data_IF_798654850020
#
_entry.id   IF_798654850020
#
_cell.length_a   1.000
_cell.length_b   1.000
_cell.length_c   1.000
_cell.angle_alpha   90.00
_cell.angle_beta   90.00
_cell.angle_gamma   90.00
#
_symmetry.space_group_name_H-M   'P 1'
#
loop_
_entity.id
_entity.type
_entity.pdbx_description
1 polymer ?
#
# COMPACT_ATOMS: atom_id res chain seq x y z
N UNK A 1 -14.23 2.96 -24.92
CA UNK A 1 -14.36 2.57 -23.54
C UNK A 1 -13.05 1.85 -23.18
N UNK A 2 -12.82 2.21 -22.03
CA UNK A 2 -11.45 1.12 -21.82
C UNK A 2 -12.02 0.04 -20.46
N UNK A 3 -10.95 -0.78 -20.52
CA UNK A 3 -11.91 -1.85 -19.10
C UNK A 3 -10.49 -1.19 -17.86
N UNK A 4 -10.76 -0.59 -16.89
CA UNK A 4 -9.59 -0.82 -15.57
C UNK A 4 -10.33 -2.19 -15.00
N UNK A 5 -8.82 -2.22 -14.84
CA UNK A 5 -8.08 -3.65 -14.13
C UNK A 5 -8.14 -3.65 -12.74
N UNK A 6 -8.58 -4.71 -11.63
CA UNK A 6 -8.33 -4.13 -10.16
C UNK A 6 -7.18 -5.55 -9.86
N UNK A 7 -7.38 -6.47 -10.42
CA UNK A 7 -7.15 -7.78 -9.86
C UNK A 7 -6.94 -8.78 -11.04
N UNK A 8 -6.00 -9.65 -10.89
CA UNK A 8 -5.99 -11.09 -11.18
C UNK A 8 -6.23 -12.02 -10.44
N UNK A 9 -6.78 -13.31 -10.82
CA UNK A 9 -6.73 -14.47 -9.84
C UNK A 9 -6.87 -15.54 -10.59
N UNK A 10 -7.03 -16.66 -9.99
CA UNK A 10 -7.44 -18.31 -10.36
C UNK A 10 -8.83 -18.17 -10.62
N UNK A 11 -8.81 -18.40 -12.02
CA UNK A 11 -10.18 -18.41 -12.23
C UNK A 11 -11.03 -19.91 -11.91
N UNK A 12 -10.06 -21.03 -11.21
CA UNK A 12 -11.17 -22.29 -11.01
C UNK A 12 -11.51 -21.62 -9.55
N UNK A 13 -10.85 -20.83 -8.38
CA UNK A 13 -11.28 -20.34 -7.14
C UNK A 13 -12.72 -19.57 -7.24
N UNK A 14 -12.86 -18.89 -7.88
CA UNK A 14 -14.34 -18.27 -8.23
C UNK A 14 -15.39 -19.14 -8.72
N UNK A 15 -16.12 -20.33 -7.97
CA UNK A 15 -17.53 -20.93 -8.28
C UNK A 15 -18.30 -19.69 -8.39
N UNK A 16 -18.41 -18.90 -9.79
CA UNK A 16 -19.60 -18.21 -10.16
C UNK A 16 -20.30 -19.33 -10.11
N UNK A 17 -21.37 -19.56 -10.14
CA UNK A 17 -22.08 -20.62 -10.51
C UNK A 17 -22.33 -20.68 -12.23
N UNK A 18 -22.47 -21.76 -12.86
CA UNK A 18 -22.76 -22.14 -13.95
C UNK A 18 -23.70 -20.85 -14.41
N UNK A 19 -23.43 -20.37 -15.66
CA UNK A 19 -23.84 -19.33 -16.14
C UNK A 19 -25.94 -20.31 -16.52
N UNK A 20 -25.63 -21.51 -17.02
CA UNK A 20 -27.12 -22.32 -17.01
C UNK A 20 -27.89 -22.98 -15.84
N UNK A 21 -26.91 -22.92 -14.60
CA UNK A 21 -27.56 -23.31 -13.25
C UNK A 21 -28.58 -22.14 -12.87
N UNK A 22 -30.23 -22.41 -12.58
CA UNK A 22 -31.08 -21.73 -12.21
C UNK A 22 -30.48 -20.61 -10.78
N UNK A 23 -30.58 -19.25 -10.76
CA UNK A 23 -29.97 -18.77 -10.24
C UNK A 23 -30.90 -18.80 -9.04
N UNK A 24 -30.35 -19.29 -8.14
CA UNK A 24 -30.59 -19.17 -6.19
C UNK A 24 -29.20 -18.51 -6.38
N UNK A 25 -29.93 -17.07 -6.44
CA UNK A 25 -28.75 -16.18 -6.40
C UNK A 25 -28.53 -15.73 -4.72
N UNK A 26 -27.63 -16.69 -4.26
CA UNK A 26 -27.24 -15.91 -2.21
C UNK A 26 -26.67 -14.77 -2.77
N UNK A 27 -27.15 -13.78 -2.10
CA UNK A 27 -26.64 -12.13 -2.00
C UNK A 27 -25.12 -12.03 -1.96
N UNK A 28 -23.93 -13.16 -1.29
CA UNK A 28 -22.77 -13.50 -1.23
C UNK A 28 -22.18 -13.96 -2.85
N UNK A 29 -23.07 -13.78 -3.55
CA UNK A 29 -22.21 -14.68 -4.60
C UNK A 29 -21.87 -13.39 -6.04
N UNK A 30 -22.51 -12.47 -5.61
CA UNK A 30 -22.60 -11.02 -6.31
C UNK A 30 -21.17 -10.70 -6.83
N UNK A 31 -20.68 -10.33 -7.54
CA UNK A 31 -19.26 -9.32 -7.84
C UNK A 31 -19.53 -7.95 -7.16
N UNK A 32 -18.93 -7.62 -6.52
CA UNK A 32 -19.18 -6.08 -5.87
C UNK A 32 -19.33 -4.41 -6.94
N UNK A 33 -19.69 -3.67 -6.74
CA UNK A 33 -19.70 -2.61 -7.56
C UNK A 33 -19.11 -2.31 -7.65
N UNK A 34 -18.44 -1.78 -8.79
CA UNK A 34 -16.65 -0.95 -9.21
C UNK A 34 -16.50 0.40 -8.74
N UNK A 35 -16.16 0.82 -9.34
CA UNK A 35 -15.28 2.22 -9.42
C UNK A 35 -16.36 3.25 -10.31
N UNK A 36 -16.86 4.08 -10.49
CA UNK A 36 -18.03 5.11 -10.82
C UNK A 36 -19.11 4.20 -11.03
N UNK A 37 -19.69 3.25 -9.72
CA UNK A 37 -20.86 2.92 -9.71
C UNK A 37 -21.16 1.30 -11.31
N UNK A 38 -19.93 0.93 -11.78
CA UNK A 38 -19.84 0.29 -12.79
C UNK A 38 -19.84 -1.15 -12.31
N UNK A 39 -20.65 -2.09 -13.10
CA UNK A 39 -20.76 -3.50 -12.89
C UNK A 39 -19.01 -4.31 -13.08
N UNK A 40 -18.41 -4.92 -12.04
CA UNK A 40 -17.64 -5.75 -12.24
C UNK A 40 -17.62 -7.04 -13.12
N UNK A 41 -17.03 -7.42 -13.89
CA UNK A 41 -16.68 -8.42 -14.20
C UNK A 41 -15.30 -9.13 -14.92
N UNK A 42 -15.70 -10.65 -14.98
CA UNK A 42 -14.43 -11.64 -15.31
C UNK A 42 -14.31 -11.76 -16.42
N UNK A 43 -12.68 -11.84 -17.02
CA UNK A 43 -12.23 -12.48 -18.10
C UNK A 43 -11.65 -13.43 -17.91
N UNK A 44 -11.87 -14.74 -17.82
CA UNK A 44 -11.19 -15.92 -17.81
C UNK A 44 -11.09 -16.34 -18.92
N UNK A 45 -9.56 -16.71 -19.21
CA UNK A 45 -8.16 -16.97 -19.79
C UNK A 45 -7.38 -18.31 -19.07
N UNK A 46 -7.47 -19.74 -19.73
CA UNK A 46 -6.48 -20.54 -19.17
C UNK A 46 -6.03 -20.65 -17.82
N UNK A 47 -7.06 -20.80 -17.04
CA UNK A 47 -6.69 -21.32 -15.55
C UNK A 47 -6.75 -19.71 -14.52
N UNK A 48 -6.79 -18.42 -15.27
CA UNK A 48 -6.76 -17.44 -14.94
C UNK A 48 -7.78 -16.43 -15.22
N UNK A 49 -8.14 -15.69 -14.45
CA UNK A 49 -9.06 -14.66 -14.57
C UNK A 49 -8.49 -13.05 -13.79
N UNK A 50 -9.37 -12.11 -14.82
CA UNK A 50 -8.99 -10.53 -14.07
C UNK A 50 -10.28 -10.48 -14.14
N UNK A 51 -10.64 -9.55 -12.85
CA UNK A 51 -11.39 -8.74 -12.42
C UNK A 51 -11.44 -7.61 -13.25
N UNK A 52 -12.23 -6.40 -13.89
CA UNK A 52 -12.83 -5.83 -14.50
C UNK A 52 -13.52 -4.92 -14.53
N UNK A 53 -13.61 -3.41 -14.72
CA UNK A 53 -15.01 -2.45 -15.53
C UNK A 53 -14.35 -2.36 -16.75
N UNK A 54 -15.84 -1.95 -17.28
CA UNK A 54 -15.48 -1.44 -18.45
C UNK A 54 -16.01 0.38 -18.12
N UNK A 55 -15.13 1.27 -18.65
CA UNK A 55 -15.35 3.10 -18.10
C UNK A 55 -15.16 3.43 -19.09
N UNK A 56 -16.37 4.81 -18.81
CA UNK A 56 -15.90 5.59 -20.27
C UNK A 56 -15.00 6.48 -20.39
N UNK A 57 -14.34 6.75 -21.46
CA UNK A 57 -13.20 7.61 -22.00
C UNK A 57 -13.14 9.45 -21.67
N UNK A 58 -14.35 9.48 -21.17
CA UNK A 58 -14.71 10.67 -20.09
C UNK A 58 -13.85 10.66 -18.63
N UNK A 59 -13.93 10.16 -18.24
CA UNK A 59 -12.90 9.94 -16.73
C UNK A 59 -11.57 9.45 -16.84
N UNK A 60 -11.05 9.83 -18.33
CA UNK A 60 -9.59 9.83 -18.15
C UNK A 60 -8.60 10.94 -18.23
N UNK A 61 -9.12 11.84 -17.22
CA UNK A 61 -8.23 12.94 -17.19
C UNK A 61 -7.13 12.55 -15.95
N UNK A 62 -6.58 11.99 -15.89
CA UNK A 62 -5.30 11.65 -14.53
C UNK A 62 -5.53 13.34 -14.06
N UNK A 63 -6.23 13.35 -13.32
CA UNK A 63 -6.38 14.44 -12.37
C UNK A 63 -5.49 13.94 -11.42
N UNK A 64 -3.99 14.85 -11.34
CA UNK A 64 -2.86 14.28 -10.83
C UNK A 64 -3.11 13.97 -9.20
N UNK A 65 -2.27 12.80 -8.80
CA UNK A 65 -2.43 12.57 -7.70
C UNK A 65 -2.06 14.02 -6.47
N UNK A 66 -3.09 14.44 -6.46
CA UNK A 66 -2.94 16.00 -5.36
C UNK A 66 -4.15 16.64 -5.41
N UNK A 67 -5.00 16.52 -6.16
CA UNK A 67 -5.83 17.25 -6.01
C UNK A 67 -7.39 17.02 -5.39
N UNK A 68 -6.83 18.10 -4.31
CA UNK A 68 -7.87 17.50 -2.79
C UNK A 68 -9.26 17.79 -3.44
N UNK A 69 -9.78 16.56 -4.02
CA UNK A 69 -11.04 16.17 -4.80
C UNK A 69 -11.85 15.34 -4.22
N UNK A 70 -13.31 15.52 -3.47
CA UNK A 70 -13.92 14.09 -3.16
C UNK A 70 -14.32 12.72 -3.90
N UNK A 71 -14.02 13.35 -5.20
CA UNK A 71 -14.03 11.87 -6.45
C UNK A 71 -13.30 11.42 -6.32
N UNK A 72 -11.94 11.99 -6.32
CA UNK A 72 -10.75 11.31 -6.84
C UNK A 72 -10.67 9.90 -5.19
N UNK A 73 -10.85 10.44 -3.33
CA UNK A 73 -11.09 9.66 -2.45
C UNK A 73 -12.00 8.30 -2.96
N UNK A 74 -13.16 9.00 -3.18
CA UNK A 74 -14.37 7.90 -3.64
C UNK A 74 -13.83 6.71 -4.73
N UNK A 75 -13.53 7.08 -5.76
CA UNK A 75 -12.72 6.26 -6.75
C UNK A 75 -11.55 5.25 -6.19
N UNK A 76 -10.58 5.76 -5.42
CA UNK A 76 -10.24 4.81 -4.49
C UNK A 76 -10.66 3.66 -3.99
N UNK A 77 -11.55 4.26 -2.55
CA UNK A 77 -11.93 3.45 -1.84
C UNK A 77 -12.96 2.60 -2.46
N UNK A 78 -13.93 2.95 -3.47
CA UNK A 78 -14.19 1.89 -4.48
C UNK A 78 -13.41 0.71 -4.73
N UNK A 79 -12.50 1.32 -5.89
CA UNK A 79 -11.54 0.50 -6.48
C UNK A 79 -10.59 -0.52 -5.35
N UNK A 80 -10.31 -0.20 -3.66
CA UNK A 80 -10.05 -1.24 -3.20
C UNK A 80 -11.40 -2.04 -2.48
N UNK A 81 -12.10 -1.97 -2.59
CA UNK A 81 -13.26 -2.13 -1.88
C UNK A 81 -13.69 -3.68 -2.68
N UNK A 82 -13.50 -3.25 -4.31
CA UNK A 82 -13.08 -4.49 -5.02
C UNK A 82 -12.50 -5.45 -4.90
N UNK A 83 -10.90 -5.24 -4.34
CA UNK A 83 -10.16 -5.99 -4.36
C UNK A 83 -10.19 -6.94 -3.18
N UNK A 84 -10.87 -6.10 -1.99
CA UNK A 84 -11.12 -6.85 -0.62
C UNK A 84 -12.17 -8.26 -0.44
N UNK A 85 -12.90 -7.36 -1.22
CA UNK A 85 -14.07 -8.70 -1.51
C UNK A 85 -13.67 -9.60 -2.16
N UNK A 86 -13.20 -9.42 -3.08
CA UNK A 86 -12.51 -10.64 -3.91
C UNK A 86 -11.31 -11.78 -3.25
N UNK A 87 -10.77 -10.54 -2.19
CA UNK A 87 -9.39 -11.07 -1.76
C UNK A 87 -9.74 -12.11 -0.73
N UNK A 88 -11.24 -11.61 0.01
CA UNK A 88 -11.92 -12.63 1.28
C UNK A 88 -12.45 -13.69 1.07
N UNK A 89 -12.39 -14.12 -0.52
CA UNK A 89 -12.63 -15.36 -1.61
C UNK A 89 -11.90 -16.25 -2.22
N UNK A 90 -11.28 -15.46 -2.72
CA UNK A 90 -9.89 -16.08 -3.15
C UNK A 90 -8.60 -15.50 -3.31
N UNK A 91 -7.61 -16.34 -3.86
CA UNK A 91 -6.15 -15.81 -3.92
C UNK A 91 -6.53 -14.72 -5.24
N UNK A 92 -5.63 -13.36 -5.11
CA UNK A 92 -5.69 -12.28 -5.47
C UNK A 92 -4.36 -11.42 -5.79
N UNK A 93 -4.29 -10.97 -6.90
CA UNK A 93 -3.18 -10.21 -7.54
C UNK A 93 -3.71 -8.55 -7.52
N UNK A 94 -3.60 -8.16 -6.70
CA UNK A 94 -3.94 -6.76 -6.59
C UNK A 94 -3.14 -5.79 -8.02
N UNK A 95 -4.35 -5.45 -8.92
CA UNK A 95 -2.93 -4.38 -9.30
C UNK A 95 -3.15 -3.47 -9.13
N UNK A 96 -2.03 -1.95 -9.71
CA UNK A 96 -2.26 -0.30 -9.31
C UNK A 96 -3.51 0.27 -10.12
N UNK A 97 -4.15 1.09 -9.29
CA UNK A 97 -5.27 1.92 -9.65
C UNK A 97 -4.98 2.56 -10.81
N UNK A 98 -5.89 2.65 -11.91
CA UNK A 98 -5.39 2.95 -13.05
C UNK A 98 -4.87 2.31 -14.03
N UNK A 99 -4.77 0.93 -13.51
CA UNK A 99 -4.34 0.00 -14.81
C UNK A 99 -5.81 -0.05 -16.10
N UNK A 100 -5.40 0.91 -17.02
CA UNK A 100 -6.67 1.08 -17.97
C UNK A 100 -5.82 0.20 -19.34
N UNK A 101 -6.67 -0.78 -19.92
CA UNK A 101 -6.87 -1.33 -21.32
C UNK A 101 -7.67 -0.71 -22.35
N UNK A 102 -7.12 -0.68 -23.64
CA UNK A 102 -8.09 -0.09 -24.43
C UNK A 102 -9.35 -1.97 -24.81
N UNK A 103 -9.17 -2.61 -24.89
CA UNK A 103 -10.77 -3.37 -24.90
C UNK A 103 -10.67 -4.50 -24.06
N UNK A 104 -11.54 -5.42 -23.65
CA UNK A 104 -11.53 -7.25 -23.27
C UNK A 104 -10.73 -7.49 -23.75
N UNK A 105 -10.67 -7.79 -25.43
CA UNK A 105 -9.03 -8.51 -25.89
C UNK A 105 -7.85 -8.42 -25.67
N UNK A 106 -7.96 -7.01 -25.39
CA UNK A 106 -6.57 -6.55 -24.10
C UNK A 106 -6.12 -6.98 -22.76
N UNK A 107 -7.23 -7.21 -22.20
CA UNK A 107 -7.49 -7.99 -20.95
C UNK A 107 -7.10 -9.23 -20.92
N UNK A 108 -7.33 -10.36 -22.21
CA UNK A 108 -7.18 -11.30 -22.48
C UNK A 108 -5.91 -11.55 -23.07
N UNK A 109 -5.17 -11.13 -23.60
CA UNK A 109 -3.91 -10.67 -24.13
C UNK A 109 -2.97 -10.58 -22.97
N UNK A 110 -3.18 -9.70 -22.46
CA UNK A 110 -2.71 -9.77 -21.06
C UNK A 110 -2.52 -10.80 -20.17
N UNK A 111 -3.22 -11.71 -19.77
CA UNK A 111 -3.49 -13.09 -19.42
C UNK A 111 -2.59 -14.04 -19.86
N UNK A 112 -3.11 -14.16 -21.11
CA UNK A 112 -2.41 -14.83 -22.09
C UNK A 112 -0.79 -14.74 -21.81
N UNK A 113 -0.08 -13.54 -22.52
CA UNK A 113 1.26 -12.94 -22.45
C UNK A 113 1.91 -13.60 -21.00
N UNK A 114 1.72 -13.06 -19.85
CA UNK A 114 1.83 -13.17 -18.77
C UNK A 114 1.45 -14.38 -17.55
N UNK A 115 0.91 -15.31 -18.36
CA UNK A 115 0.26 -16.56 -17.72
C UNK A 115 1.07 -16.97 -16.48
N UNK A 116 2.59 -17.63 -17.21
CA UNK A 116 3.66 -18.24 -16.03
C UNK A 116 4.06 -16.88 -14.76
N UNK A 117 4.32 -15.79 -14.75
CA UNK A 117 4.46 -14.77 -13.75
C UNK A 117 3.00 -14.50 -12.97
N UNK A 118 1.80 -14.71 -13.57
CA UNK A 118 0.67 -14.09 -12.73
C UNK A 118 0.78 -15.83 -11.97
N UNK A 119 0.62 -16.86 -12.39
CA UNK A 119 0.15 -17.86 -11.47
C UNK A 119 1.78 -18.00 -10.76
N UNK A 120 3.05 -17.97 -10.87
CA UNK A 120 4.11 -18.19 -9.72
C UNK A 120 3.61 -17.07 -8.97
N UNK A 121 3.25 -15.58 -8.73
CA UNK A 121 2.65 -14.63 -7.93
C UNK A 121 1.53 -15.16 -6.77
N UNK A 122 0.98 -15.15 -7.58
CA UNK A 122 -0.12 -16.20 -7.28
C UNK A 122 0.03 -17.37 -6.39
N UNK A 123 0.70 -17.89 -6.76
CA UNK A 123 1.62 -19.08 -5.55
C UNK A 123 2.02 -18.94 -4.51
N UNK A 124 3.23 -17.31 -4.67
CA UNK A 124 3.74 -17.51 -3.46
C UNK A 124 2.71 -16.36 -2.66
N UNK A 125 1.50 -15.74 -3.24
CA UNK A 125 0.57 -14.87 -2.00
C UNK A 125 -0.71 -15.79 -1.65
N UNK A 126 -0.59 -17.30 -1.98
CA UNK A 126 -1.61 -17.90 -1.34
C UNK A 126 -1.81 -18.34 -0.53
N UNK A 127 -3.53 -18.29 -0.10
CA UNK A 127 -3.43 -18.33 1.45
C UNK A 127 -2.86 -17.12 2.76
N UNK A 128 -2.27 -15.99 1.87
CA UNK A 128 -1.99 -15.17 2.96
C UNK A 128 -2.37 -13.90 2.80
N UNK A 129 -2.25 -12.77 3.58
CA UNK A 129 -3.11 -11.98 4.08
C UNK A 129 -1.87 -10.68 3.94
N UNK A 130 -1.89 -9.47 3.53
CA UNK A 130 -0.66 -8.46 4.28
C UNK A 130 -1.24 -7.71 5.64
N UNK A 131 -0.10 -7.29 6.24
CA UNK A 131 -0.44 -7.04 7.54
C UNK A 131 0.81 -5.84 7.89
N UNK A 132 0.29 -4.71 8.15
CA UNK A 132 1.61 -3.24 8.27
C UNK A 132 1.28 -2.49 9.11
N UNK A 133 2.62 -2.28 9.67
CA UNK A 133 2.85 -1.92 11.02
C UNK A 133 3.72 -0.40 10.92
N UNK A 134 3.04 0.40 10.96
CA UNK A 134 3.21 2.19 11.13
C UNK A 134 4.09 2.49 12.82
N UNK A 135 5.51 2.29 12.24
CA UNK A 135 5.96 3.08 13.39
C UNK A 135 6.45 4.84 12.77
N UNK A 136 6.49 5.44 13.90
CA UNK A 136 7.04 6.74 13.87
C UNK A 136 8.62 6.76 14.98
N UNK A 137 9.92 6.17 14.05
CA UNK A 137 11.07 6.44 14.46
C UNK A 137 11.53 7.72 15.22
N UNK A 138 11.91 8.23 16.15
CA UNK A 138 12.36 9.47 16.46
C UNK A 138 11.52 10.14 17.83
N UNK A 139 10.29 9.09 18.26
CA UNK A 139 9.67 9.58 19.53
C UNK A 139 10.63 8.63 20.59
N UNK A 140 11.37 8.83 21.14
CA UNK A 140 12.43 8.16 22.42
C UNK A 140 12.05 8.69 23.62
N UNK A 141 11.48 8.48 24.05
CA UNK A 141 10.86 8.15 25.86
C UNK A 141 12.07 8.99 26.30
N UNK A 142 11.92 10.28 25.95
CA UNK A 142 12.13 10.91 27.23
C UNK A 142 11.47 11.73 28.70
N UNK A 143 11.17 11.05 29.36
CA UNK A 143 10.58 11.27 30.48
C UNK A 143 8.89 12.02 30.24
N UNK A 144 7.88 10.63 30.26
CA UNK A 144 6.55 10.61 30.96
C UNK A 144 6.56 10.31 32.59
N UNK A 145 7.73 11.48 33.32
CA UNK A 145 7.31 11.44 34.31
C UNK A 145 6.61 13.41 34.65
N UNK A 146 5.21 13.75 34.36
CA UNK A 146 4.22 14.49 34.90
C UNK A 146 3.06 13.78 35.11
N UNK A 147 2.98 13.58 36.44
CA UNK A 147 1.42 13.66 37.12
C UNK A 147 1.19 15.00 36.20
N UNK A 148 -0.57 14.53 36.89
CA UNK A 148 -1.68 15.76 36.19
C UNK A 148 -1.56 16.56 36.96
N UNK A 149 -1.91 17.98 35.57
CA UNK A 149 -2.65 18.75 35.98
C UNK A 149 -2.72 19.94 34.34
N UNK A 150 -3.70 20.06 34.18
CA UNK A 150 -4.27 21.52 33.38
C UNK A 150 -4.33 21.05 31.99
N UNK A 151 -5.37 20.24 31.43
CA UNK A 151 -5.86 21.11 30.28
C UNK A 151 -6.16 22.90 30.36
N UNK A 152 -4.94 23.06 29.50
CA UNK A 152 -4.75 24.64 29.22
C UNK A 152 -4.43 24.50 27.40
N UNK A 153 -5.48 24.98 26.70
CA UNK A 153 -5.03 25.21 25.14
C UNK A 153 -4.01 26.38 24.47
N UNK A 154 -2.41 25.68 24.64
CA UNK A 154 -1.79 26.46 23.40
C UNK A 154 -1.06 25.64 22.69
N UNK A 155 -1.71 25.99 21.37
CA UNK A 155 -1.11 25.83 20.77
C UNK A 155 0.66 26.20 20.64
N UNK A 156 1.33 25.06 20.31
CA UNK A 156 2.96 25.32 20.44
C UNK A 156 3.16 26.11 19.21
N UNK A 157 3.30 27.67 19.36
CA UNK A 157 3.99 28.30 18.88
C UNK A 157 5.41 28.23 18.25
N UNK A 158 5.65 27.45 17.54
CA UNK A 158 7.10 27.25 17.01
C UNK A 158 7.59 28.54 16.76
N UNK A 159 7.98 29.25 17.40
CA UNK A 159 9.18 30.40 17.52
C UNK A 159 10.24 30.31 16.45
N UNK A 160 10.21 30.91 15.06
CA UNK A 160 11.38 30.50 14.78
C UNK A 160 12.87 30.94 14.92
N UNK A 161 12.72 31.72 16.14
CA UNK A 161 13.73 32.45 17.03
C UNK A 161 15.33 31.74 17.87
N UNK A 162 15.13 30.38 18.20
CA UNK A 162 15.99 29.46 18.12
C UNK A 162 17.15 28.80 16.84
N UNK A 163 17.00 29.37 15.78
CA UNK A 163 17.50 29.11 14.50
C UNK A 163 18.60 29.95 14.31
N UNK A 164 20.07 29.59 15.15
CA UNK A 164 21.40 30.42 14.52
C UNK A 164 21.43 31.38 15.35
N UNK A 165 22.57 31.29 16.79
CA UNK A 165 23.92 31.85 16.90
C UNK A 165 24.78 31.64 15.73
N UNK A 166 24.56 32.53 14.82
CA UNK A 166 25.75 32.25 13.85
C UNK A 166 26.52 33.11 13.92
N UNK A 167 28.08 32.46 14.30
CA UNK A 167 28.94 33.28 14.15
C UNK A 167 29.24 34.03 13.29
N UNK A 168 29.08 35.33 13.64
CA UNK A 168 29.20 36.81 12.08
C UNK A 168 30.50 36.50 11.18
N UNK A 169 31.73 35.50 11.94
CA UNK A 169 32.93 35.55 10.92
C UNK A 169 32.23 34.09 9.89
N UNK A 170 31.54 33.73 9.67
CA UNK A 170 31.37 32.93 8.52
C UNK A 170 30.30 33.24 7.58
N UNK A 171 31.23 32.99 6.22
CA UNK A 171 30.64 33.65 5.24
C UNK A 171 28.82 33.20 5.13
N UNK A 172 28.10 33.34 4.19
CA UNK A 172 26.79 32.79 4.41
C UNK A 172 26.75 31.34 3.92
N UNK A 173 27.82 30.80 2.46
CA UNK A 173 27.85 29.76 1.83
C UNK A 173 28.69 28.51 2.72
N UNK A 174 29.23 28.70 3.58
CA UNK A 174 29.63 27.96 4.54
C UNK A 174 28.47 27.43 5.58
N UNK A 175 28.13 28.67 5.81
CA UNK A 175 27.25 28.40 7.33
C UNK A 175 26.42 27.73 6.48
N UNK A 176 25.43 27.57 5.40
CA UNK A 176 24.94 26.62 4.70
C UNK A 176 25.33 25.15 4.00
N UNK A 177 26.47 25.26 3.87
CA UNK A 177 27.33 23.86 3.93
C UNK A 177 27.06 22.78 4.86
N UNK A 178 27.49 23.90 6.10
CA UNK A 178 27.45 23.44 7.62
C UNK A 178 26.00 22.62 7.74
N UNK A 179 24.97 23.46 7.56
CA UNK A 179 23.42 23.14 7.82
C UNK A 179 23.33 21.80 6.95
N UNK A 180 23.15 21.95 5.67
CA UNK A 180 23.20 21.01 4.30
C UNK A 180 23.71 19.49 5.35
N UNK A 181 25.00 19.69 5.44
CA UNK A 181 25.91 18.55 6.01
C UNK A 181 25.17 18.30 7.39
N UNK A 182 24.86 18.79 8.73
CA UNK A 182 24.15 18.36 9.82
C UNK A 182 22.74 17.85 9.11
N UNK A 183 22.57 18.33 8.47
CA UNK A 183 20.97 17.64 7.82
C UNK A 183 21.07 16.10 7.23
N UNK A 184 21.99 16.00 6.19
CA UNK A 184 22.50 14.86 6.10
C UNK A 184 22.88 13.89 7.37
N UNK A 185 23.95 14.08 8.08
CA UNK A 185 24.31 13.16 9.07
C UNK A 185 23.03 13.29 10.25
N UNK A 186 21.81 13.61 10.49
CA UNK A 186 20.78 13.46 10.95
C UNK A 186 19.62 12.76 10.23
N UNK A 187 19.54 12.92 9.16
CA UNK A 187 18.86 11.49 7.95
C UNK A 187 19.64 10.35 8.39
N UNK A 188 21.01 10.58 7.81
CA UNK A 188 21.51 8.98 8.25
C UNK A 188 21.27 8.38 9.02
N UNK A 189 21.52 9.28 10.31
CA UNK A 189 21.24 8.53 12.13
C UNK A 189 19.98 8.09 11.99
N UNK A 190 18.96 8.91 11.33
CA UNK A 190 17.74 8.30 11.69
C UNK A 190 17.45 7.27 10.60
N UNK A 191 17.68 6.88 9.71
CA UNK A 191 17.77 5.74 8.99
C UNK A 191 18.28 4.57 9.71
N UNK A 192 19.38 4.87 10.06
CA UNK A 192 20.06 3.61 11.11
C UNK A 192 19.28 3.11 12.57
N UNK A 193 18.26 3.88 12.92
CA UNK A 193 17.97 4.18 13.82
C UNK A 193 16.12 3.11 12.91
N UNK A 194 16.30 3.52 12.24
CA UNK A 194 15.06 2.79 11.88
C UNK A 194 15.12 1.26 11.47
N UNK A 195 16.46 1.16 10.47
CA UNK A 195 16.75 0.21 10.44
C UNK A 195 16.79 -0.95 11.64
N UNK A 196 17.58 -0.37 12.70
CA UNK A 196 17.24 -1.27 13.94
C UNK A 196 16.12 -1.56 14.32
N UNK A 197 15.41 -0.77 14.21
CA UNK A 197 14.01 -0.91 14.60
C UNK A 197 12.85 -1.72 13.56
N UNK A 198 12.85 -1.70 12.62
CA UNK A 198 12.72 -3.06 11.64
C UNK A 198 12.97 -4.17 11.91
N UNK A 199 14.71 -4.20 12.54
CA UNK A 199 15.17 -5.79 12.76
C UNK A 199 14.55 -6.21 14.06
N UNK A 200 14.22 -5.23 15.11
CA UNK A 200 14.12 -5.82 16.14
C UNK A 200 12.52 -6.04 16.10
N UNK A 201 11.88 -5.07 15.34
CA UNK A 201 10.55 -5.89 14.56
C UNK A 201 10.23 -7.36 14.42
N UNK A 202 11.09 -7.03 13.33
CA UNK A 202 11.17 -8.57 12.37
C UNK A 202 11.77 -9.73 13.47
N UNK A 203 12.43 -9.42 13.64
CA UNK A 203 12.61 -10.36 15.59
C UNK A 203 11.88 -11.04 15.61
N UNK A 204 10.84 -9.91 16.49
CA UNK A 204 9.48 -10.45 17.38
C UNK A 204 8.75 -11.36 16.86
N UNK A 205 8.57 -10.99 15.29
CA UNK A 205 7.33 -11.59 14.28
C UNK A 205 8.04 -13.35 14.06
N UNK A 206 8.97 -13.60 14.39
CA UNK A 206 10.21 -14.58 13.31
C UNK A 206 8.93 -15.76 13.73
N UNK A 207 9.10 -16.23 12.56
CA UNK A 207 8.37 -17.65 12.36
C UNK A 207 6.24 -17.25 12.03
N UNK A 208 6.16 -15.82 11.81
CA UNK A 208 4.74 -15.70 11.91
C UNK A 208 4.61 -15.35 10.33
N UNK A 209 5.27 -15.26 9.57
CA UNK A 209 5.53 -14.40 8.36
C UNK A 209 6.29 -14.89 7.37
N UNK A 210 5.72 -15.03 5.91
CA UNK A 210 6.45 -15.75 4.79
C UNK A 210 7.80 -14.95 4.60
N UNK A 211 7.43 -13.93 4.09
CA UNK A 211 7.81 -12.87 3.59
C UNK A 211 7.51 -10.96 4.74
N UNK A 212 9.06 -10.19 4.19
CA UNK A 212 8.73 -8.80 4.82
C UNK A 212 9.32 -8.15 3.86
N UNK A 213 9.36 -6.83 3.88
CA UNK A 213 9.66 -5.69 3.97
C UNK A 213 9.57 -4.38 4.71
N UNK A 214 10.81 -3.31 4.27
CA UNK A 214 10.61 -2.49 5.23
C UNK A 214 10.91 -0.86 4.49
N UNK A 215 9.71 -0.07 4.81
CA UNK A 215 9.81 1.54 3.70
C UNK A 215 10.11 2.39 4.99
N UNK A 216 11.21 3.60 5.07
CA UNK A 216 11.49 4.27 5.69
C UNK A 216 11.03 5.69 4.79
N UNK A 217 10.47 6.07 5.00
CA UNK A 217 9.98 7.96 4.90
C UNK A 217 10.26 8.84 5.39
N UNK A 218 11.77 9.66 5.13
CA UNK A 218 12.61 10.81 5.96
C UNK A 218 11.78 11.50 6.10
N UNK A 219 11.57 12.31 7.42
CA UNK A 219 11.32 13.61 6.98
C UNK A 219 11.77 14.82 6.43
N UNK A 220 11.21 15.28 5.13
CA UNK A 220 11.90 16.05 4.40
C UNK A 220 11.36 17.25 4.75
N UNK A 221 10.21 17.74 5.48
CA UNK A 221 9.58 19.04 5.67
C UNK A 221 9.33 19.40 6.84
N UNK A 222 9.79 20.19 7.57
CA UNK A 222 9.35 20.64 9.23
C UNK A 222 8.07 20.72 9.46
N UNK A 223 7.40 21.50 8.25
CA UNK A 223 5.68 21.51 8.12
C UNK A 223 4.57 19.96 8.29
N UNK A 224 5.51 18.62 7.74
CA UNK A 224 4.71 17.62 7.59
C UNK A 224 5.23 16.82 8.02
N UNK A 225 3.73 15.71 8.45
CA UNK A 225 4.40 14.82 9.51
C UNK A 225 5.90 14.05 10.09
N UNK A 226 6.05 13.23 11.27
CA UNK A 226 7.24 12.73 11.68
C UNK A 226 7.84 11.75 10.21
N UNK A 227 8.98 11.37 10.58
CA UNK A 227 9.36 10.15 9.94
C UNK A 227 8.45 9.30 10.11
N UNK A 228 8.34 8.13 8.89
CA UNK A 228 7.91 7.50 9.04
C UNK A 228 8.38 5.93 8.70
N UNK A 229 8.14 4.77 9.42
CA UNK A 229 9.03 3.88 9.11
C UNK A 229 7.53 2.33 8.77
N UNK A 230 7.71 2.10 8.08
CA UNK A 230 6.13 1.15 7.15
C UNK A 230 6.99 -0.62 7.17
N UNK A 231 6.65 -1.52 8.16
CA UNK A 231 7.18 -2.74 7.90
C UNK A 231 5.70 -3.46 7.78
N UNK A 232 5.94 -4.07 6.03
CA UNK A 232 5.07 -5.09 5.42
C UNK A 232 5.50 -6.34 6.03
N UNK A 233 4.57 -7.14 6.59
CA UNK A 233 4.33 -8.72 6.18
C UNK A 233 3.18 -9.53 5.80
N UNK A 234 3.85 -10.47 4.79
CA UNK A 234 2.91 -11.43 4.60
C UNK A 234 2.74 -12.37 5.29
N UNK A 235 1.64 -12.42 5.83
CA UNK A 235 1.12 -13.50 6.49
C UNK A 235 0.60 -14.91 6.06
N UNK A 236 0.35 -16.04 6.87
CA UNK A 236 -0.63 -17.09 6.25
C UNK A 236 -1.89 -16.57 7.05
N UNK A 237 -2.57 -16.97 6.69
CA UNK A 237 -4.23 -16.59 7.02
C UNK A 237 -4.33 -17.23 8.72
N UNK A 238 -3.62 -18.72 8.59
CA UNK A 238 -3.96 -19.51 9.65
C UNK A 238 -2.79 -18.86 10.73
N UNK A 239 -2.00 -18.09 10.62
CA UNK A 239 -0.73 -17.37 11.62
C UNK A 239 -1.68 -15.91 12.29
N UNK A 240 -2.21 -15.55 11.23
CA UNK A 240 -2.97 -14.22 11.39
C UNK A 240 -3.47 -13.72 13.14
N UNK A 241 -4.15 -14.78 13.74
CA UNK A 241 -4.73 -14.35 14.69
C UNK A 241 -3.58 -14.39 15.79
N UNK A 242 -2.31 -15.59 15.53
CA UNK A 242 -1.04 -15.72 16.62
C UNK A 242 -0.01 -14.01 16.09
N UNK A 243 -0.43 -13.34 15.07
CA UNK A 243 0.66 -12.78 14.63
C UNK A 243 0.32 -11.30 15.59
N UNK A 244 -1.88 -11.17 15.64
CA UNK A 244 -2.24 -10.06 16.40
C UNK A 244 -1.89 -10.21 17.83
N UNK A 245 -2.01 -11.36 18.39
CA UNK A 245 -1.84 -12.01 19.70
C UNK A 245 -0.24 -11.21 19.90
N UNK A 246 0.84 -11.25 19.29
CA UNK A 246 2.35 -11.00 19.50
C UNK A 246 2.83 -9.86 19.31
N UNK A 247 1.52 -9.10 18.62
CA UNK A 247 1.47 -7.73 18.23
C UNK A 247 1.12 -6.90 19.40
N UNK A 248 0.17 -7.37 20.10
CA UNK A 248 -0.37 -7.00 21.79
C UNK A 248 0.54 -6.91 22.35
N UNK A 249 1.13 -7.89 22.64
CA UNK A 249 2.55 -7.92 23.74
C UNK A 249 3.25 -7.23 23.11
N UNK A 250 3.61 -7.04 22.23
CA UNK A 250 4.72 -5.98 22.08
C UNK A 250 4.27 -4.50 22.75
N UNK A 251 2.94 -4.10 21.97
CA UNK A 251 2.57 -3.04 22.42
C UNK A 251 2.70 -2.80 23.80
N UNK A 252 1.81 -4.18 24.75
CA UNK A 252 1.78 -3.70 26.04
C UNK A 252 3.22 -3.61 26.68
N UNK A 253 4.03 -4.12 26.68
CA UNK A 253 5.89 -4.10 26.76
C UNK A 253 6.66 -2.54 26.36
N UNK A 254 5.50 -1.77 25.86
CA UNK A 254 6.13 -0.81 25.11
C UNK A 254 7.32 -0.56 23.73
N UNK A 255 7.27 -1.76 23.57
CA UNK A 255 8.62 -2.43 22.13
C UNK A 255 7.61 -1.86 20.72
N UNK A 256 6.85 -1.92 20.81
CA UNK A 256 6.29 -1.42 19.42
C UNK A 256 5.50 -0.31 19.46
N UNK A 257 5.81 0.97 19.53
CA UNK A 257 4.61 1.96 19.68
C UNK A 257 4.55 2.37 18.17
N UNK A 258 3.27 1.56 17.36
CA UNK A 258 2.93 1.76 16.33
C UNK A 258 0.88 1.46 16.12
N UNK A 259 0.76 2.08 14.76
CA UNK A 259 0.00 1.01 14.42
C UNK A 259 -0.13 0.08 13.56
N UNK A 260 -1.06 -1.21 14.03
CA UNK A 260 -1.07 -2.05 12.89
C UNK A 260 -2.28 -2.16 12.40
N UNK A 261 -2.26 -2.35 11.22
CA UNK A 261 -3.18 -2.48 10.03
C UNK A 261 -3.27 -3.77 9.09
N UNK A 262 -4.25 -3.67 8.94
CA UNK A 262 -4.50 -5.01 8.30
C UNK A 262 -5.97 -6.24 8.65
N UNK A 263 -6.51 -7.55 8.01
CA UNK A 263 -5.90 -7.82 6.95
C UNK A 263 -5.97 -7.35 5.71
N UNK A 264 -4.95 -7.19 4.60
CA UNK A 264 -5.00 -6.28 3.52
C UNK A 264 -4.79 -7.29 2.23
N UNK A 265 -5.30 -6.91 1.25
CA UNK A 265 -4.78 -8.00 -0.32
C UNK A 265 -3.37 -7.62 -0.51
N UNK A 266 -2.45 -8.62 -0.77
CA UNK A 266 -0.90 -8.35 -1.23
C UNK A 266 -0.40 -7.63 -1.81
N UNK A 267 -0.88 -5.99 -2.13
CA UNK A 267 -0.41 -5.43 -2.13
C UNK A 267 1.22 -5.08 -2.54
N UNK A 268 2.07 -5.05 -1.61
CA UNK A 268 2.95 -4.64 -1.42
C UNK A 268 4.47 -5.95 -1.73
N UNK A 269 3.54 -6.88 -1.82
CA UNK A 269 4.26 -8.30 -2.60
C UNK A 269 4.08 -8.94 -3.53
N UNK A 270 3.29 -8.35 -4.46
CA UNK A 270 2.67 -8.45 -6.03
C UNK A 270 3.72 -7.06 -6.63
N UNK A 271 4.47 -7.69 -7.30
CA UNK A 271 5.54 -6.99 -8.33
C UNK A 271 4.85 -6.23 -9.04
N UNK A 272 4.09 -5.38 -8.77
CA UNK A 272 3.33 -4.93 -10.10
C UNK A 272 3.91 -3.62 -10.43
N UNK A 273 4.96 -3.57 -10.46
CA UNK A 273 5.94 -2.52 -10.93
C UNK A 273 6.58 -3.31 -12.58
N UNK A 274 6.68 -4.25 -12.23
CA UNK A 274 6.81 -5.10 -13.95
C UNK A 274 5.51 -5.07 -14.53
N UNK A 275 4.48 -4.75 -14.13
CA UNK A 275 2.98 -4.79 -14.92
C UNK A 275 2.57 -3.63 -15.25
N UNK A 276 3.96 -2.55 -15.46
CA UNK A 276 3.75 -1.56 -15.74
C UNK A 276 3.17 -1.11 -17.53
N UNK A 277 1.80 -1.33 -17.60
CA UNK A 277 1.13 -1.08 -19.16
C UNK A 277 1.98 -0.34 -19.95
N UNK A 278 2.65 0.58 -19.64
CA UNK A 278 3.78 0.95 -20.86
C UNK A 278 4.38 0.60 -21.27
N UNK A 279 4.68 -0.75 -20.86
CA UNK A 279 5.23 -1.64 -21.75
C UNK A 279 4.86 -1.93 -22.78
N UNK A 280 3.61 -2.55 -22.36
CA UNK A 280 2.61 -3.38 -23.62
C UNK A 280 2.14 -2.19 -24.79
N UNK A 281 1.82 -0.97 -23.93
CA UNK A 281 1.20 -0.06 -24.83
C UNK A 281 2.61 0.58 -25.87
N UNK A 282 4.33 0.73 -25.57
CA UNK A 282 5.61 1.17 -26.42
C UNK A 282 5.03 0.26 -27.60
N UNK A 283 5.19 -1.24 -27.35
CA UNK A 283 5.48 -1.93 -28.36
C UNK A 283 4.18 -1.65 -29.05
N UNK A 284 3.24 -1.68 -29.17
CA UNK A 284 2.09 -1.55 -29.57
C UNK A 284 1.88 -0.35 -30.72
N UNK A 285 2.34 1.22 -30.04
CA UNK A 285 2.68 2.41 -31.25
C UNK A 285 3.65 2.24 -32.21
N UNK A 286 3.10 2.23 -33.54
CA UNK A 286 4.18 3.03 -34.21
C UNK A 286 4.49 4.27 -34.15
N UNK A 287 5.42 4.50 -34.12
CA UNK A 287 5.89 6.38 -34.09
C UNK A 287 6.26 6.32 -35.82
N UNK A 288 4.54 7.06 -36.01
CA UNK A 288 4.78 8.17 -37.63
C UNK A 288 5.07 9.26 -36.62
#
# INVERSE_FOLDING_TARGET
MKCLVYCILRGAELSLGDPESPRDERPDDALPVGVDGKRVSLRRDDGLAAAFSVIDDACDAPEGIGAPGSTSVSRATAYASVIEALHRRCTVLPLRMGCLLPSEEHVTALLRERREEFLASLDEVQGCVEMVLHLAPGVSEQGSSRTGEQLNSERPTCSPAHLLKTDPSRSPGIAHMVALRRRYEQVDAAMLTAEAMAEKCRAAFEGLFVKWKAEYSPRVNPRVCASTLRLFFLVKRECHQSFLSTYQDLALRGTAQGLLSGPWPPHNFVQCERYGIASILREQLPWK
#
